data_IF_866662415165
#
_entry.id   IF_866662415165
#
_cell.length_a   1.000
_cell.length_b   1.000
_cell.length_c   1.000
_cell.angle_alpha   90.00
_cell.angle_beta   90.00
_cell.angle_gamma   90.00
#
_symmetry.space_group_name_H-M   'P 1'
#
loop_
_entity.id
_entity.type
_entity.pdbx_description
1 polymer ?
#
# COMPACT_ATOMS: atom_id res chain seq x y z
N UNK A 1 25.84 14.67 2.97
CA UNK A 1 25.80 13.57 1.37
C UNK A 1 27.25 12.77 1.84
N UNK A 2 27.80 13.08 1.83
CA UNK A 2 29.18 12.48 2.67
C UNK A 2 29.25 11.24 3.65
N UNK A 3 28.17 11.06 4.97
CA UNK A 3 27.76 10.18 5.25
C UNK A 3 26.79 8.98 5.08
N UNK A 4 26.11 9.65 4.10
CA UNK A 4 25.34 8.47 3.33
C UNK A 4 25.82 7.89 2.60
N UNK A 5 26.95 8.18 1.92
CA UNK A 5 27.91 7.41 0.88
C UNK A 5 28.96 6.77 1.53
N UNK A 6 29.78 7.16 2.75
CA UNK A 6 30.21 6.27 3.40
C UNK A 6 29.27 4.73 4.14
N UNK A 7 28.35 4.99 4.82
CA UNK A 7 27.74 4.07 5.12
C UNK A 7 27.41 3.65 4.00
N UNK A 8 27.00 3.94 3.04
CA UNK A 8 26.33 3.15 1.41
C UNK A 8 27.47 2.33 0.85
N UNK A 9 28.88 2.74 0.82
CA UNK A 9 30.17 1.76 0.71
C UNK A 9 30.04 1.09 1.35
N UNK A 10 29.99 0.99 2.89
CA UNK A 10 30.41 -0.35 3.90
C UNK A 10 28.98 -0.95 3.66
N UNK A 11 29.28 -2.21 2.68
CA UNK A 11 28.43 -3.61 2.38
C UNK A 11 28.45 -4.03 3.41
N UNK A 12 29.51 -4.38 4.20
CA UNK A 12 29.65 -5.57 5.15
C UNK A 12 28.60 -4.90 6.49
N UNK A 13 28.65 -3.79 6.87
CA UNK A 13 27.71 -3.26 7.76
C UNK A 13 26.04 -3.23 7.12
N UNK A 14 25.66 -3.05 6.02
CA UNK A 14 24.48 -2.93 5.45
C UNK A 14 23.89 -4.31 5.33
N UNK A 15 25.14 -5.23 4.86
CA UNK A 15 24.66 -6.85 4.72
C UNK A 15 24.43 -7.29 5.88
N UNK A 16 24.73 -7.36 7.07
CA UNK A 16 24.57 -7.74 8.49
C UNK A 16 23.36 -7.10 8.91
N UNK A 17 23.02 -5.93 8.55
CA UNK A 17 21.85 -4.71 9.19
C UNK A 17 20.93 -5.57 8.37
N UNK A 18 20.69 -5.83 7.28
CA UNK A 18 19.51 -6.39 6.13
C UNK A 18 19.11 -7.85 6.94
N UNK A 19 19.80 -8.91 7.15
CA UNK A 19 20.21 -10.07 7.67
C UNK A 19 20.09 -10.33 8.96
N UNK A 20 20.09 -8.91 9.87
CA UNK A 20 19.58 -9.03 11.22
C UNK A 20 18.09 -8.68 11.06
N UNK A 21 17.55 -7.80 10.36
CA UNK A 21 15.95 -7.24 9.97
C UNK A 21 15.38 -8.75 9.46
N UNK A 22 16.08 -9.45 8.90
CA UNK A 22 15.22 -10.35 8.63
C UNK A 22 15.51 -11.52 9.11
N UNK A 23 16.30 -12.27 10.36
CA UNK A 23 16.81 -13.26 11.21
C UNK A 23 15.28 -13.53 11.93
N UNK A 24 14.78 -14.28 11.94
CA UNK A 24 14.03 -14.78 13.13
C UNK A 24 14.38 -14.55 14.44
N UNK A 25 15.96 -14.75 14.91
CA UNK A 25 16.45 -14.78 15.95
C UNK A 25 16.03 -13.27 16.69
N UNK A 26 16.04 -12.77 15.77
CA UNK A 26 16.58 -11.01 16.07
C UNK A 26 15.26 -10.50 16.99
N UNK A 27 15.33 -9.74 18.33
CA UNK A 27 14.84 -9.61 19.24
C UNK A 27 13.91 -8.29 18.91
N UNK A 28 12.60 -7.89 18.88
CA UNK A 28 11.58 -6.80 18.26
C UNK A 28 12.80 -5.82 18.67
N UNK A 29 13.13 -5.18 20.25
CA UNK A 29 13.76 -3.70 20.38
C UNK A 29 15.32 -4.23 19.13
N UNK A 30 15.66 -4.92 19.17
CA UNK A 30 17.18 -5.05 17.89
C UNK A 30 16.57 -4.56 16.63
N UNK A 31 15.11 -5.31 15.98
CA UNK A 31 14.71 -5.15 15.15
C UNK A 31 14.54 -3.32 14.97
N UNK A 32 13.49 -3.01 15.83
CA UNK A 32 13.00 -1.38 15.84
C UNK A 32 14.60 -0.48 15.96
N UNK A 33 15.52 -0.68 16.73
CA UNK A 33 16.72 -0.07 16.31
C UNK A 33 17.40 0.17 14.88
N UNK A 34 17.36 -1.15 14.34
CA UNK A 34 17.76 -1.18 12.84
C UNK A 34 17.03 -0.14 12.50
N UNK A 35 15.54 -0.47 12.28
CA UNK A 35 14.66 0.27 11.35
C UNK A 35 14.41 1.45 11.07
N UNK A 36 14.83 2.05 12.58
CA UNK A 36 15.02 3.41 12.89
C UNK A 36 15.81 4.13 12.28
N UNK A 37 17.14 3.24 12.26
CA UNK A 37 18.62 3.64 12.08
C UNK A 37 18.29 3.72 10.29
N UNK A 38 17.84 3.07 9.81
CA UNK A 38 17.25 2.70 7.82
C UNK A 38 16.45 3.88 7.87
N UNK A 39 15.08 4.02 8.52
CA UNK A 39 14.55 5.42 8.68
C UNK A 39 15.23 6.49 8.62
N UNK A 40 16.44 7.22 9.14
CA UNK A 40 17.17 7.89 9.33
C UNK A 40 18.30 8.04 7.67
N UNK A 41 18.42 6.50 7.54
CA UNK A 41 19.23 7.18 6.68
C UNK A 41 18.89 6.81 5.04
N UNK A 42 17.02 6.62 5.02
CA UNK A 42 16.35 6.89 3.81
C UNK A 42 16.66 8.51 3.98
N UNK A 43 15.94 8.98 4.97
CA UNK A 43 15.72 10.70 5.40
C UNK A 43 16.97 11.03 4.44
N UNK A 44 17.99 11.26 5.01
CA UNK A 44 19.32 11.51 4.97
C UNK A 44 19.45 11.38 3.02
N UNK A 45 19.25 10.76 2.51
CA UNK A 45 19.38 9.97 0.72
C UNK A 45 18.53 11.07 0.34
N UNK A 46 17.65 11.58 1.12
CA UNK A 46 16.67 12.75 0.32
C UNK A 46 17.64 14.16 -0.49
N UNK A 47 18.29 13.99 0.32
CA UNK A 47 19.49 15.26 0.04
C UNK A 47 20.39 14.90 -1.02
N UNK A 48 20.43 13.52 -1.60
CA UNK A 48 21.12 13.60 -2.70
C UNK A 48 20.68 14.30 -3.98
N UNK A 49 21.88 14.36 -4.83
CA UNK A 49 21.48 14.43 -6.42
C UNK A 49 20.67 13.43 -6.67
N UNK A 50 20.25 13.18 -8.27
CA UNK A 50 19.18 12.63 -8.84
C UNK A 50 19.95 10.72 -9.08
N UNK A 51 21.27 11.12 -9.47
CA UNK A 51 22.24 9.81 -9.88
C UNK A 51 22.67 9.36 -8.01
N UNK A 52 22.82 9.78 -7.27
CA UNK A 52 23.27 9.49 -5.74
C UNK A 52 22.12 8.59 -4.86
N UNK A 53 20.43 9.13 -5.31
CA UNK A 53 19.46 8.62 -4.62
C UNK A 53 19.35 7.37 -5.68
N UNK A 54 19.49 7.39 -7.00
CA UNK A 54 19.80 5.82 -7.86
C UNK A 54 20.46 4.59 -7.33
N UNK A 55 21.50 5.27 -7.07
CA UNK A 55 22.38 4.09 -6.86
C UNK A 55 22.19 4.12 -5.05
N UNK A 56 21.32 4.26 -4.58
CA UNK A 56 21.36 4.72 -2.96
C UNK A 56 20.25 3.45 -2.60
N UNK A 57 18.92 3.75 -3.92
CA UNK A 57 17.98 2.77 -3.73
C UNK A 57 18.07 1.64 -4.19
N UNK A 58 19.36 1.32 -5.27
CA UNK A 58 19.55 -0.15 -5.82
C UNK A 58 20.31 -0.51 -5.13
N UNK A 59 21.08 0.00 -4.08
CA UNK A 59 21.36 -0.97 -3.30
C UNK A 59 21.07 -1.27 -1.99
N UNK A 60 20.33 -0.77 -1.59
CA UNK A 60 18.96 -1.26 -0.66
C UNK A 60 18.22 -2.23 -1.36
N UNK A 61 17.52 -2.33 -2.16
CA UNK A 61 17.26 -3.38 -2.68
C UNK A 61 17.63 -4.25 -2.89
N UNK A 62 19.20 -4.46 -3.71
CA UNK A 62 20.11 -4.88 -3.87
C UNK A 62 19.79 -6.14 -2.45
N UNK A 63 20.25 -5.27 -1.73
CA UNK A 63 20.63 -5.73 0.36
C UNK A 63 19.40 -6.48 0.68
N UNK A 64 18.04 -6.50 0.10
CA UNK A 64 16.85 -6.80 0.66
C UNK A 64 16.05 -5.91 1.52
N UNK A 65 15.95 -4.62 1.52
CA UNK A 65 14.84 -3.90 2.14
C UNK A 65 13.54 -4.21 1.57
N UNK A 66 13.29 -4.50 0.83
CA UNK A 66 12.34 -5.23 0.32
C UNK A 66 11.51 -6.42 1.17
N UNK A 67 12.30 -7.68 1.32
CA UNK A 67 11.75 -8.83 2.58
C UNK A 67 11.99 -8.13 3.54
N UNK A 68 12.95 -7.34 4.15
CA UNK A 68 13.06 -6.60 5.29
C UNK A 68 11.73 -5.70 6.08
N UNK A 69 11.04 -4.97 5.09
CA UNK A 69 9.95 -4.36 5.20
C UNK A 69 8.40 -5.34 5.11
N UNK A 70 8.01 -6.45 4.59
CA UNK A 70 7.69 -7.21 4.40
C UNK A 70 7.38 -7.91 6.25
N UNK A 71 8.23 -7.96 7.11
CA UNK A 71 8.48 -8.09 8.34
C UNK A 71 8.06 -7.46 9.30
N UNK A 72 8.92 -6.17 9.34
CA UNK A 72 9.03 -5.00 10.08
C UNK A 72 7.05 -4.53 9.79
N UNK A 73 6.76 -4.46 9.22
CA UNK A 73 5.44 -3.84 8.55
C UNK A 73 4.00 -5.05 9.29
N UNK A 74 4.56 -6.35 9.30
CA UNK A 74 3.99 -7.04 10.19
C UNK A 74 3.87 -7.02 11.72
N UNK A 75 5.24 -6.45 12.24
CA UNK A 75 5.18 -7.00 13.55
C UNK A 75 4.52 -5.64 14.31
N UNK A 76 3.90 -6.35 15.54
CA UNK A 76 3.19 -5.31 16.60
C UNK A 76 3.78 -4.55 17.59
N UNK A 77 4.34 -3.50 16.88
CA UNK A 77 5.34 -2.46 17.52
C UNK A 77 4.78 -1.35 16.87
N UNK A 78 4.22 -0.30 17.28
CA UNK A 78 3.76 0.52 16.50
C UNK A 78 5.11 1.87 16.08
N UNK A 79 6.47 1.64 16.39
CA UNK A 79 7.38 2.51 16.07
C UNK A 79 8.60 1.99 15.05
N UNK A 80 8.01 0.79 15.16
CA UNK A 80 8.60 -0.05 13.84
C UNK A 80 7.76 -0.26 12.58
N UNK A 81 6.57 0.17 12.97
CA UNK A 81 5.76 -0.13 11.67
C UNK A 81 5.78 1.39 11.34
N UNK A 82 5.37 2.15 12.12
CA UNK A 82 5.66 3.76 11.40
C UNK A 82 6.78 4.01 10.52
N UNK A 83 7.87 3.53 11.34
CA UNK A 83 9.42 3.97 10.51
C UNK A 83 9.59 2.91 9.21
N UNK A 84 8.64 1.96 9.22
CA UNK A 84 8.32 0.58 8.26
C UNK A 84 7.65 1.38 6.71
N UNK A 85 6.64 2.37 7.22
CA UNK A 85 5.87 3.09 6.14
C UNK A 85 6.66 4.49 5.56
N UNK A 86 7.57 4.56 6.64
CA UNK A 86 7.84 5.88 6.20
C UNK A 86 9.05 5.28 5.01
N UNK A 87 9.88 4.40 5.64
CA UNK A 87 10.69 3.94 4.80
C UNK A 87 9.98 3.29 3.31
N UNK A 88 9.21 2.71 2.77
CA UNK A 88 8.12 2.11 2.17
C UNK A 88 7.82 3.11 1.17
N UNK A 89 7.40 4.46 1.72
CA UNK A 89 7.16 5.67 1.65
C UNK A 89 8.05 6.26 0.39
N UNK A 90 9.08 6.72 0.89
CA UNK A 90 10.44 6.83 0.40
C UNK A 90 10.62 6.29 -1.27
N UNK A 91 10.54 4.73 -0.99
CA UNK A 91 11.13 4.61 -2.06
C UNK A 91 10.05 4.26 -3.20
N UNK A 92 8.86 4.17 -2.37
CA UNK A 92 7.65 4.38 -3.70
C UNK A 92 7.57 5.48 -4.25
N UNK A 93 7.46 6.42 -3.37
CA UNK A 93 8.02 8.27 -4.13
C UNK A 93 8.92 8.02 -5.07
N UNK A 94 10.21 7.35 -4.81
CA UNK A 94 11.27 7.15 -5.91
C UNK A 94 10.68 6.65 -7.05
N UNK A 95 10.40 5.35 -6.66
CA UNK A 95 10.38 4.45 -8.02
C UNK A 95 9.47 3.09 -7.37
N UNK A 96 8.13 3.24 -7.78
CA UNK A 96 7.03 2.95 -7.42
C UNK A 96 7.17 1.19 -8.33
N UNK A 97 8.02 0.96 -9.62
CA UNK A 97 8.05 0.05 -10.37
C UNK A 97 8.73 -1.48 -9.50
N UNK A 98 9.79 -0.47 -8.84
CA UNK A 98 10.83 -1.17 -7.56
C UNK A 98 9.97 -2.76 -7.08
N UNK A 99 8.73 -1.78 -6.21
CA UNK A 99 7.95 -2.58 -5.71
C UNK A 99 6.69 -3.31 -6.30
N UNK A 100 6.26 -3.04 -7.65
CA UNK A 100 5.49 -3.46 -8.46
C UNK A 100 6.60 -4.93 -9.18
N UNK A 101 7.55 -4.73 -9.58
CA UNK A 101 8.41 -5.98 -10.03
C UNK A 101 8.76 -7.11 -8.49
N UNK A 102 9.14 -6.44 -7.86
CA UNK A 102 9.55 -7.22 -6.37
C UNK A 102 7.96 -8.35 -5.98
N UNK A 103 6.94 -7.48 -6.31
CA UNK A 103 5.40 -7.86 -5.92
C UNK A 103 5.40 -9.08 -7.64
N UNK A 104 5.50 -8.66 -8.82
CA UNK A 104 5.06 -10.46 -9.12
C UNK A 104 6.38 -11.29 -9.51
N UNK A 105 7.63 -11.11 -8.92
CA UNK A 105 8.43 -12.03 -8.20
C UNK A 105 8.02 -12.94 -7.37
N UNK A 106 7.14 -12.49 -6.57
CA UNK A 106 6.98 -13.14 -5.28
C UNK A 106 5.38 -14.19 -5.53
N UNK A 107 4.53 -13.89 -6.27
CA UNK A 107 3.64 -14.57 -7.39
C UNK A 107 3.46 -16.15 -7.15
N UNK A 108 4.62 -16.79 -7.57
CA UNK A 108 4.85 -18.03 -7.59
C UNK A 108 5.77 -18.78 -6.46
N UNK A 109 6.18 -17.78 -5.87
CA UNK A 109 7.19 -18.30 -4.53
C UNK A 109 6.70 -18.12 -3.03
N UNK A 110 6.29 -16.96 -2.79
CA UNK A 110 5.85 -16.42 -1.55
C UNK A 110 4.05 -16.69 -1.30
N UNK A 111 3.46 -17.06 0.08
CA UNK A 111 2.17 -17.44 0.04
C UNK A 111 1.53 -15.90 0.09
N UNK A 112 0.37 -15.91 -0.10
CA UNK A 112 -0.53 -14.84 -0.56
C UNK A 112 -0.38 -13.66 0.75
N UNK A 113 -0.23 -14.45 1.90
CA UNK A 113 -0.09 -13.34 3.35
C UNK A 113 1.03 -12.59 3.50
N UNK A 114 1.98 -13.03 2.73
CA UNK A 114 3.19 -12.75 2.90
C UNK A 114 3.19 -11.72 2.16
N UNK A 115 3.19 -11.86 0.74
CA UNK A 115 3.44 -10.80 0.04
C UNK A 115 3.03 -9.14 0.39
N UNK A 116 4.58 -8.56 0.12
CA UNK A 116 4.35 -7.29 -0.08
C UNK A 116 3.10 -6.36 -0.19
N UNK A 117 2.58 -6.39 -1.11
CA UNK A 117 1.67 -6.07 -1.50
C UNK A 117 0.10 -6.27 -0.57
N UNK A 118 0.17 -7.53 -0.29
CA UNK A 118 -1.08 -7.78 0.90
C UNK A 118 -0.76 -7.34 2.32
N UNK A 119 0.85 -7.30 2.53
CA UNK A 119 0.85 -6.90 3.94
C UNK A 119 0.68 -5.29 3.96
N UNK A 120 0.79 -4.97 3.13
CA UNK A 120 0.14 -3.37 2.65
C UNK A 120 -0.98 -2.88 2.93
N UNK A 121 -1.83 -4.09 2.67
CA UNK A 121 -3.53 -3.65 2.53
C UNK A 121 -3.58 -4.14 3.75
N UNK A 122 -3.20 -5.43 4.10
CA UNK A 122 -3.33 -5.96 5.63
C UNK A 122 -3.28 -4.94 6.81
N UNK A 123 -2.12 -4.36 6.73
CA UNK A 123 -1.84 -3.26 7.94
C UNK A 123 -2.75 -2.26 7.84
N UNK A 124 -2.84 -1.69 6.33
CA UNK A 124 -4.00 -0.53 5.96
C UNK A 124 -5.50 -0.91 6.78
N UNK A 125 -6.06 -2.07 6.54
CA UNK A 125 -7.17 -2.02 6.76
C UNK A 125 -7.43 -2.95 8.49
N UNK A 126 -6.29 -3.02 8.75
CA UNK A 126 -6.08 -3.24 10.25
C UNK A 126 -5.14 -2.46 11.26
N UNK A 127 -5.18 -1.26 10.55
CA UNK A 127 -4.62 0.13 11.55
C UNK A 127 -5.46 0.15 12.72
N UNK A 128 -4.60 -0.18 14.20
CA UNK A 128 -5.30 0.19 15.59
C UNK A 128 -4.92 1.61 15.80
N UNK A 129 -4.49 2.13 14.80
CA UNK A 129 -4.27 4.23 15.84
C UNK A 129 -5.52 4.38 15.59
N UNK A 130 -5.79 5.59 16.79
CA UNK A 130 -6.81 6.06 16.69
C UNK A 130 -7.48 7.26 15.79
N UNK A 131 -6.28 7.48 15.25
CA UNK A 131 -5.98 8.47 13.86
C UNK A 131 -6.10 7.57 12.62
N UNK A 132 -5.55 6.76 12.31
CA UNK A 132 -5.48 5.70 11.31
C UNK A 132 -4.35 6.43 10.49
N UNK A 133 -3.35 6.75 11.68
CA UNK A 133 -2.28 7.64 10.64
C UNK A 133 -1.22 6.73 10.41
N UNK A 134 -1.35 5.30 10.23
CA UNK A 134 -0.57 4.38 10.01
C UNK A 134 -1.51 4.03 8.22
N UNK A 135 -3.05 3.68 8.02
CA UNK A 135 -4.04 3.62 6.97
C UNK A 135 -3.67 4.78 6.44
N UNK A 136 -3.29 6.04 6.62
CA UNK A 136 -3.44 7.33 5.49
C UNK A 136 -2.45 6.84 4.92
N UNK A 137 -1.38 6.85 5.64
CA UNK A 137 0.22 6.77 5.06
C UNK A 137 0.25 5.72 3.72
N UNK A 138 -0.40 3.98 4.29
CA UNK A 138 -0.79 3.47 3.61
C UNK A 138 -1.38 3.30 1.90
N UNK A 139 -2.48 3.99 2.76
CA UNK A 139 -3.36 4.19 1.67
C UNK A 139 -2.54 5.35 0.38
N UNK A 140 -1.95 6.05 0.59
CA UNK A 140 -0.91 7.29 -0.28
C UNK A 140 -0.12 5.92 -0.91
N UNK A 141 0.84 5.28 -0.25
CA UNK A 141 1.40 4.19 -1.20
C UNK A 141 1.16 3.40 -1.60
N UNK A 142 -0.30 2.60 -1.46
CA UNK A 142 -1.10 2.29 -2.51
C UNK A 142 -1.63 3.06 -3.63
N UNK A 143 -2.25 4.09 -3.91
CA UNK A 143 -2.77 5.03 -4.86
C UNK A 143 -1.08 5.11 -5.75
N UNK A 144 -0.10 5.11 -5.25
CA UNK A 144 1.10 5.59 -6.10
C UNK A 144 1.22 4.13 -6.89
N UNK A 145 1.26 2.85 -6.01
CA UNK A 145 1.72 1.75 -6.48
C UNK A 145 0.56 1.63 -7.87
N UNK A 146 -0.90 1.74 -7.44
CA UNK A 146 -1.94 1.34 -8.46
C UNK A 146 -2.34 2.77 -9.45
N UNK A 147 -1.36 3.55 -9.25
CA UNK A 147 -1.51 4.95 -10.47
C UNK A 147 -0.88 4.65 -12.22
N UNK A 148 -1.81 4.28 -12.68
CA UNK A 148 -1.40 4.27 -14.22
C UNK A 148 -0.85 5.06 -15.25
N UNK A 149 -0.59 6.16 -14.33
CA UNK A 149 0.74 7.18 -15.17
C UNK A 149 2.11 7.13 -14.43
N UNK A 150 2.11 6.29 -13.32
CA UNK A 150 3.56 6.03 -12.99
C UNK A 150 4.04 4.49 -13.70
N UNK A 151 2.88 3.90 -14.43
CA UNK A 151 3.26 2.47 -14.90
C UNK A 151 3.61 2.69 -16.27
N UNK A 152 4.49 3.66 -16.14
CA UNK A 152 5.23 4.04 -17.62
C UNK A 152 5.97 2.43 -18.15
N UNK A 153 6.07 2.24 -19.54
CA UNK A 153 7.23 1.23 -20.10
C UNK A 153 8.20 0.85 -19.33
N UNK A 154 8.05 0.07 -18.06
CA UNK A 154 9.25 -0.52 -17.85
C UNK A 154 10.38 -1.44 -18.66
N UNK A 155 11.41 -1.89 -18.31
CA UNK A 155 12.04 -2.84 -19.02
C UNK A 155 10.52 -4.05 -19.37
N UNK A 156 10.05 -4.39 -17.92
CA UNK A 156 9.20 -5.78 -18.41
C UNK A 156 7.34 -4.62 -18.95
N UNK A 157 7.23 -5.16 -20.05
CA UNK A 157 6.31 -3.83 -21.15
C UNK A 157 4.68 -4.93 -20.39
N UNK A 158 4.47 -5.95 -19.59
CA UNK A 158 3.63 -6.54 -19.05
C UNK A 158 3.26 -5.83 -17.80
N UNK A 159 4.10 -5.39 -17.07
CA UNK A 159 4.28 -4.96 -15.68
C UNK A 159 3.35 -4.73 -15.16
N UNK A 160 2.13 -2.96 -15.80
CA UNK A 160 1.21 -2.46 -15.51
C UNK A 160 0.03 -3.75 -15.60
N UNK A 161 -0.34 -4.42 -16.53
CA UNK A 161 -1.13 -5.53 -16.93
C UNK A 161 -1.04 -6.30 -15.47
N UNK A 162 0.19 -7.17 -15.24
CA UNK A 162 0.54 -8.26 -14.50
C UNK A 162 -0.11 -8.26 -13.08
N UNK A 163 0.45 -6.71 -12.57
CA UNK A 163 0.12 -6.20 -11.60
C UNK A 163 -0.95 -6.00 -11.17
N UNK A 164 -1.33 -5.28 -12.00
CA UNK A 164 -3.43 -4.82 -11.65
C UNK A 164 -3.93 -5.82 -11.78
N UNK A 165 -3.60 -7.02 -12.50
CA UNK A 165 -4.36 -8.39 -12.54
C UNK A 165 -4.02 -8.97 -11.22
N UNK A 166 -3.00 -9.25 -10.70
CA UNK A 166 -2.98 -9.59 -9.68
C UNK A 166 -3.70 -8.80 -8.07
N UNK A 167 -3.62 -7.62 -8.05
CA UNK A 167 -4.22 -6.45 -7.57
C UNK A 167 -5.35 -6.93 -7.19
N UNK A 168 -6.33 -6.67 -8.32
CA UNK A 168 -7.60 -7.23 -8.69
C UNK A 168 -8.25 -8.90 -8.21
N UNK A 169 -7.48 -9.28 -8.50
CA UNK A 169 -7.70 -10.94 -8.15
C UNK A 169 -7.69 -11.19 -6.54
N UNK A 170 -6.35 -10.54 -6.07
CA UNK A 170 -6.01 -11.60 -5.03
C UNK A 170 -6.18 -10.09 -3.57
N UNK A 171 -5.44 -8.99 -3.45
CA UNK A 171 -5.43 -7.67 -2.63
C UNK A 171 -6.91 -6.82 -2.49
N UNK A 172 -7.58 -6.44 -3.69
CA UNK A 172 -8.65 -5.95 -3.65
C UNK A 172 -9.46 -6.52 -2.43
N UNK A 173 -9.64 -7.93 -2.35
CA UNK A 173 -10.13 -8.51 -1.36
C UNK A 173 -10.35 -8.57 -0.35
N UNK A 174 -9.14 -8.11 0.69
CA UNK A 174 -8.44 -7.56 1.76
C UNK A 174 -9.10 -6.24 1.83
N UNK A 175 -8.59 -5.52 0.84
CA UNK A 175 -9.06 -4.08 0.85
C UNK A 175 -10.28 -3.51 1.30
N UNK A 176 -11.65 -4.62 0.15
CA UNK A 176 -13.17 -4.15 0.24
C UNK A 176 -13.57 -4.57 1.48
N UNK A 177 -13.12 -5.66 2.12
CA UNK A 177 -14.02 -6.59 3.42
C UNK A 177 -14.23 -5.32 4.42
N UNK A 178 -13.65 -5.12 4.94
CA UNK A 178 -14.50 -3.76 5.98
C UNK A 178 -15.67 -3.60 5.45
N UNK A 179 -15.66 -2.73 4.40
CA UNK A 179 -16.67 -2.42 3.56
C UNK A 179 -17.96 -3.19 3.70
N UNK A 180 -17.70 -4.36 2.67
CA UNK A 180 -18.83 -5.81 3.26
C UNK A 180 -19.35 -6.00 4.08
N UNK A 181 -18.31 -6.11 5.05
CA UNK A 181 -18.69 -6.40 6.57
C UNK A 181 -19.38 -5.42 7.14
N UNK A 182 -19.84 -4.20 6.79
CA UNK A 182 -20.27 -3.36 7.38
C UNK A 182 -21.36 -2.82 6.34
N UNK A 183 -21.69 -3.39 5.77
CA UNK A 183 -23.14 -2.88 4.65
C UNK A 183 -23.11 -4.28 4.40
N UNK A 184 -23.81 -5.36 4.99
CA UNK A 184 -24.41 -6.46 4.97
C UNK A 184 -26.12 -6.06 4.87
N UNK A 185 -26.32 -5.18 6.08
CA UNK A 185 -28.17 -5.05 6.11
C UNK A 185 -28.33 -3.51 4.85
N UNK A 186 -29.41 -2.69 5.55
CA UNK A 186 -30.51 -2.16 4.45
C UNK A 186 -29.39 -0.89 5.07
N UNK A 187 -28.83 -0.53 6.45
CA UNK A 187 -27.39 0.28 6.97
C UNK A 187 -26.45 -0.16 7.50
N UNK A 188 -25.21 1.01 7.35
CA UNK A 188 -24.07 0.58 7.85
C UNK A 188 -24.20 0.21 9.06
N UNK A 189 -23.57 -0.93 9.61
CA UNK A 189 -23.69 -1.73 11.06
C UNK A 189 -22.88 -1.12 12.07
N UNK A 190 -21.57 -0.89 11.91
CA UNK A 190 -20.21 0.14 12.91
C UNK A 190 -20.26 1.33 12.01
N UNK A 191 -20.83 2.67 13.36
CA UNK A 191 -20.38 3.70 12.61
C UNK A 191 -18.96 5.20 13.65
N UNK A 192 -19.13 3.89 14.37
CA UNK A 192 -17.93 4.66 15.14
C UNK A 192 -16.66 5.21 14.19
N UNK A 193 -16.05 6.25 14.86
CA UNK A 193 -14.59 7.06 14.25
C UNK A 193 -13.93 6.65 13.35
N UNK A 194 -13.13 5.56 14.11
CA UNK A 194 -12.04 4.70 13.12
C UNK A 194 -12.80 3.79 12.39
N UNK A 195 -13.76 2.98 12.38
CA UNK A 195 -14.72 2.10 10.87
C UNK A 195 -15.06 3.49 10.17
N UNK A 196 -15.97 4.78 10.00
CA UNK A 196 -16.20 5.35 9.08
C UNK A 196 -14.91 5.96 8.46
N UNK A 197 -13.62 6.02 9.45
CA UNK A 197 -13.01 7.01 8.37
C UNK A 197 -12.28 5.83 7.38
N UNK A 198 -11.98 4.86 7.97
CA UNK A 198 -11.05 3.57 7.21
C UNK A 198 -12.29 2.81 6.31
N UNK A 199 -13.53 2.96 6.41
CA UNK A 199 -14.70 3.71 4.65
C UNK A 199 -14.19 4.44 3.94
N UNK A 200 -14.31 5.49 4.44
CA UNK A 200 -13.47 6.66 3.51
C UNK A 200 -12.33 6.48 3.03
N UNK A 201 -11.50 5.97 3.49
CA UNK A 201 -9.94 5.99 2.84
C UNK A 201 -10.43 4.50 1.77
N UNK A 202 -10.95 3.72 2.39
CA UNK A 202 -11.88 2.53 1.23
C UNK A 202 -12.44 3.23 0.09
N UNK A 203 -13.18 4.01 0.03
CA UNK A 203 -13.66 4.45 -0.97
C UNK A 203 -12.94 5.50 -1.44
N UNK A 204 -12.08 6.35 -1.40
CA UNK A 204 -11.27 7.04 -2.12
C UNK A 204 -10.63 6.24 -3.13
N UNK A 205 -9.73 5.42 -2.20
CA UNK A 205 -9.10 4.33 -3.02
C UNK A 205 -9.83 3.78 -4.45
N UNK A 206 -11.09 3.49 -3.72
CA UNK A 206 -11.82 2.52 -4.95
C UNK A 206 -12.58 3.67 -5.65
N UNK A 207 -12.81 4.74 -5.62
CA UNK A 207 -13.09 5.97 -6.42
C UNK A 207 -11.97 6.47 -7.21
N UNK A 208 -10.89 5.93 -6.92
CA UNK A 208 -9.47 6.44 -7.89
C UNK A 208 -9.51 5.67 -8.65
N UNK A 209 -9.79 4.16 -8.20
CA UNK A 209 -9.50 2.72 -9.53
C UNK A 209 -10.63 3.22 -10.58
N UNK A 210 -11.87 3.44 -10.24
CA UNK A 210 -13.08 3.85 -11.40
C UNK A 210 -12.56 4.72 -12.07
N UNK A 211 -11.87 5.71 -11.70
CA UNK A 211 -11.30 7.06 -12.90
C UNK A 211 -10.16 6.48 -14.07
N UNK A 212 -9.00 5.61 -13.01
CA UNK A 212 -8.31 5.44 -13.77
C UNK A 212 -8.01 3.88 -14.05
N UNK A 213 -8.48 2.95 -14.12
CA UNK A 213 -8.48 1.33 -14.21
C UNK A 213 -9.43 0.92 -14.96
N UNK A 214 -10.38 1.63 -15.93
CA UNK A 214 -11.79 0.73 -16.57
C UNK A 214 -12.10 -0.30 -16.66
N UNK A 215 -11.63 -0.82 -17.40
CA UNK A 215 -12.20 -2.71 -17.31
C UNK A 215 -11.79 -3.66 -16.01
N UNK A 216 -10.45 -3.08 -15.47
CA UNK A 216 -9.98 -4.03 -14.24
C UNK A 216 -11.21 -4.08 -12.98
N UNK A 217 -11.39 -2.29 -12.80
CA UNK A 217 -12.57 -1.77 -11.54
C UNK A 217 -13.89 -2.65 -11.86
N UNK A 218 -14.26 -2.84 -13.47
CA UNK A 218 -15.67 -3.12 -13.43
C UNK A 218 -15.84 -4.48 -12.83
N UNK A 219 -15.41 -5.25 -13.71
CA UNK A 219 -15.15 -6.72 -13.19
C UNK A 219 -14.98 -7.04 -11.55
N UNK A 220 -14.28 -6.07 -10.80
CA UNK A 220 -14.72 -5.92 -9.05
C UNK A 220 -15.96 -5.39 -8.70
N UNK A 221 -16.54 -4.16 -9.23
CA UNK A 221 -17.62 -3.97 -9.16
C UNK A 221 -18.87 -4.65 -9.23
N UNK A 222 -19.06 -5.05 -10.42
CA UNK A 222 -19.94 -5.79 -10.30
C UNK A 222 -20.16 -7.58 -9.62
N UNK A 223 -18.82 -8.40 -9.77
CA UNK A 223 -18.99 -9.31 -9.15
C UNK A 223 -18.67 -9.12 -7.43
N UNK A 224 -18.87 -8.59 -7.24
CA UNK A 224 -18.78 -8.24 -5.50
C UNK A 224 -20.26 -7.13 -5.07
N UNK A 225 -20.71 -7.14 -6.00
CA UNK A 225 -21.97 -6.12 -6.17
C UNK A 225 -21.74 -4.94 -5.00
N UNK A 226 -20.61 -4.02 -5.69
CA UNK A 226 -19.76 -3.23 -4.83
C UNK A 226 -20.47 -2.17 -4.65
N UNK A 227 -21.40 -1.34 -5.48
CA UNK A 227 -22.28 -0.59 -6.10
C UNK A 227 -23.29 -0.09 -5.31
N UNK A 228 -23.88 -0.82 -4.76
CA UNK A 228 -25.45 -1.41 -4.52
C UNK A 228 -24.49 -1.05 -2.41
N UNK A 229 -23.11 -1.94 -2.00
CA UNK A 229 -22.32 -1.56 -1.06
C UNK A 229 -22.51 -1.05 -0.44
N UNK A 230 -21.93 0.10 -1.31
CA UNK A 230 -21.82 1.61 -0.93
C UNK A 230 -22.71 2.86 -1.28
N UNK A 231 -23.33 2.05 -1.76
CA UNK A 231 -24.76 3.21 -1.95
C UNK A 231 -25.43 2.83 -0.06
N UNK A 232 -25.48 1.71 0.63
CA UNK A 232 -25.70 1.44 2.04
C UNK A 232 -25.25 2.83 2.92
N UNK A 233 -24.23 3.05 2.55
CA UNK A 233 -23.05 4.36 3.17
C UNK A 233 -24.07 5.75 3.37
N UNK A 234 -24.91 5.80 2.13
CA UNK A 234 -25.46 7.00 2.34
C UNK A 234 -26.74 7.00 3.40
N UNK A 235 -27.01 5.73 3.93
CA UNK A 235 -27.70 6.12 4.95
C UNK A 235 -27.27 6.45 6.34
N UNK A 236 -25.82 6.69 6.26
CA UNK A 236 -24.75 6.85 7.83
C UNK A 236 -25.21 8.20 7.95
N UNK A 237 -24.89 8.06 9.58
CA UNK A 237 -25.21 9.14 10.18
C UNK A 237 -23.76 10.76 9.97
N UNK A 238 -22.60 10.19 9.43
CA UNK A 238 -21.40 10.95 8.97
C UNK A 238 -21.62 11.57 7.83
N UNK A 239 -21.67 12.82 7.76
CA UNK A 239 -22.09 13.44 6.35
C UNK A 239 -20.71 13.13 4.99
N UNK A 240 -20.00 13.00 5.65
CA UNK A 240 -18.37 13.07 5.37
C UNK A 240 -18.49 11.44 4.49
N UNK A 241 -18.80 10.12 4.37
CA UNK A 241 -18.89 9.34 4.59
C UNK A 241 -19.91 9.16 3.26
N UNK A 242 -21.23 9.90 3.49
CA UNK A 242 -22.30 9.84 2.53
C UNK A 242 -21.89 10.63 1.16
N UNK A 243 -21.31 11.74 1.62
CA UNK A 243 -20.60 12.52 0.65
C UNK A 243 -19.15 11.98 -0.47
N UNK A 244 -18.83 10.77 -0.03
CA UNK A 244 -18.18 10.08 -0.17
C UNK A 244 -18.44 9.26 -1.17
N UNK A 245 -19.48 7.99 -0.82
CA UNK A 245 -20.57 7.21 -1.75
C UNK A 245 -20.92 8.12 -2.62
N UNK A 246 -21.68 9.10 -2.55
CA UNK A 246 -22.42 9.81 -3.70
C UNK A 246 -20.96 10.49 -4.73
N UNK A 247 -20.01 10.78 -4.59
CA UNK A 247 -19.34 11.12 -5.62
C UNK A 247 -18.78 10.07 -5.89
N UNK A 248 -18.76 8.77 -5.92
CA UNK A 248 -18.17 7.15 -5.85
C UNK A 248 -19.44 6.91 -7.05
N UNK A 249 -20.46 7.30 -6.59
CA UNK A 249 -21.60 6.49 -8.03
C UNK A 249 -21.76 7.91 -8.92
N UNK A 250 -21.46 8.94 -8.54
CA UNK A 250 -21.02 9.94 -9.61
C UNK A 250 -19.94 9.66 -10.78
N UNK A 251 -18.88 9.22 -10.28
CA UNK A 251 -17.87 8.42 -11.03
C UNK A 251 -18.30 7.51 -11.69
N UNK A 252 -18.57 6.56 -11.90
CA UNK A 252 -19.72 5.35 -12.17
C UNK A 252 -20.18 5.52 -12.70
N UNK A 253 -21.41 6.62 -12.95
CA UNK A 253 -22.44 7.40 -13.96
C UNK A 253 -21.82 8.00 -14.78
N UNK A 254 -20.81 8.55 -14.68
CA UNK A 254 -20.32 9.61 -15.48
C UNK A 254 -18.94 8.83 -16.54
N UNK A 255 -18.75 7.69 -16.03
CA UNK A 255 -18.40 7.04 -17.00
C UNK A 255 -18.80 6.61 -18.45
N UNK A 256 -19.78 6.88 -18.61
CA UNK A 256 -20.81 6.58 -19.78
C UNK A 256 -21.18 5.65 -20.14
N UNK A 257 -20.83 4.43 -19.96
CA UNK A 257 -20.35 2.92 -20.08
C UNK A 257 -21.89 2.60 -20.20
N UNK A 258 -22.23 1.84 -21.45
CA UNK A 258 -23.65 0.84 -21.19
C UNK A 258 -23.65 0.01 -20.39
N UNK A 259 -22.98 -0.55 -20.07
CA UNK A 259 -22.02 -1.37 -19.26
C UNK A 259 -22.42 -1.49 -17.64
N UNK A 260 -22.76 -0.28 -17.73
CA UNK A 260 -23.76 -0.32 -16.14
C UNK A 260 -25.26 0.62 -16.14
N UNK A 261 -25.91 0.75 -17.36
CA UNK A 261 -27.22 0.98 -17.66
C UNK A 261 -28.15 -0.09 -17.72
#
# INVERSE_FOLDING_TARGET
VEIVTLIQDDERFLTELFRQLTDESTSIPKRRDLVLFLKEFCNFSQNLQPQGKEAFYRTLTALGILPALEITLAINDGQTKTASIDILTYIVEYSPSVVRDYTLQQINNTEPEQMLINVIVTQLVNDTDTELGGAVQLAGVLRLLLDPENMLASVNKTEKTDFLNYFYKNSIVTLIEPLLANTVGDKPLHEDYRTVQLLGLILELLSFCVEHHMYQIKNCILNKDLLRRILILMKSSHTFLVLGALRFMRKIIALKDEFYN
#
